data_IF_775448322801
#
_entry.id   IF_775448322801
#
_cell.length_a   1.000
_cell.length_b   1.000
_cell.length_c   1.000
_cell.angle_alpha   90.00
_cell.angle_beta   90.00
_cell.angle_gamma   90.00
#
_symmetry.space_group_name_H-M   'P 1'
#
loop_
_entity.id
_entity.type
_entity.pdbx_description
1 polymer ?
#
# COMPACT_ATOMS: atom_id res chain seq x y z
N UNK A 1 -17.85 -41.69 3.79
CA UNK A 1 -18.72 -40.77 4.35
C UNK A 1 -17.43 -40.07 4.62
N UNK A 2 -16.70 -39.38 4.30
CA UNK A 2 -15.38 -38.45 4.38
C UNK A 2 -15.65 -37.38 4.86
N UNK A 3 -15.22 -36.99 6.35
CA UNK A 3 -15.15 -36.35 7.75
C UNK A 3 -14.46 -34.94 6.90
N UNK A 4 -15.65 -34.41 6.50
CA UNK A 4 -15.00 -32.83 5.83
C UNK A 4 -15.06 -32.14 7.65
N UNK A 5 -13.53 -32.41 8.40
CA UNK A 5 -13.53 -31.62 9.51
C UNK A 5 -12.92 -30.45 8.83
N UNK A 6 -13.78 -29.24 9.59
CA UNK A 6 -13.05 -28.22 9.66
C UNK A 6 -11.93 -27.85 10.35
N UNK A 7 -11.03 -27.61 8.93
CA UNK A 7 -9.27 -27.51 9.55
C UNK A 7 -9.71 -26.32 10.28
N UNK A 8 -9.64 -26.33 11.56
CA UNK A 8 -8.83 -25.52 12.55
C UNK A 8 -7.49 -24.39 12.36
N UNK A 9 -7.88 -23.40 12.50
CA UNK A 9 -7.33 -22.16 11.99
C UNK A 9 -5.74 -22.13 13.04
N UNK A 10 -4.71 -21.96 12.72
CA UNK A 10 -3.43 -22.13 14.05
C UNK A 10 -3.53 -20.84 14.19
N UNK A 11 -2.83 -20.58 15.27
CA UNK A 11 -2.79 -19.29 15.92
C UNK A 11 -2.21 -18.42 14.94
N UNK A 12 -1.30 -18.56 14.32
CA UNK A 12 -0.67 -17.33 13.22
C UNK A 12 -1.73 -17.43 12.24
N UNK A 13 -2.31 -18.30 11.55
CA UNK A 13 -3.25 -17.80 10.91
C UNK A 13 -4.29 -16.60 11.22
N UNK A 14 -4.83 -17.04 12.31
CA UNK A 14 -6.07 -15.92 13.21
C UNK A 14 -5.38 -14.79 13.39
N UNK A 15 -4.00 -14.58 13.98
CA UNK A 15 -3.28 -13.51 13.82
C UNK A 15 -3.12 -12.36 12.73
N UNK A 16 -2.71 -13.04 11.75
CA UNK A 16 -2.79 -13.04 10.06
C UNK A 16 -3.86 -12.07 10.18
N UNK A 17 -5.44 -12.78 10.52
CA UNK A 17 -6.43 -12.61 9.50
C UNK A 17 -7.01 -11.75 10.30
N UNK A 18 -6.21 -11.20 11.52
CA UNK A 18 -7.45 -9.90 12.52
C UNK A 18 -6.42 -8.37 11.95
N UNK A 19 -5.12 -9.18 11.99
CA UNK A 19 -4.05 -8.05 11.39
C UNK A 19 -4.93 -7.63 10.26
N UNK A 20 -5.12 -8.15 9.44
CA UNK A 20 -5.74 -7.96 7.91
C UNK A 20 -6.93 -7.51 7.72
N UNK A 21 -8.24 -7.55 8.87
CA UNK A 21 -9.36 -7.21 9.03
C UNK A 21 -9.22 -6.43 9.46
N UNK A 22 -8.62 -5.55 10.59
CA UNK A 22 -8.24 -4.41 11.09
C UNK A 22 -7.56 -3.30 10.16
N UNK A 23 -6.62 -3.66 9.04
CA UNK A 23 -6.36 -3.04 8.02
C UNK A 23 -7.51 -2.56 6.63
N UNK A 24 -8.25 -3.64 6.81
CA UNK A 24 -9.50 -3.32 5.60
C UNK A 24 -10.19 -2.50 6.29
N UNK A 25 -10.81 -2.49 7.35
CA UNK A 25 -11.91 -1.77 8.00
C UNK A 25 -11.06 -0.19 8.04
N UNK A 26 -9.99 0.11 8.82
CA UNK A 26 -9.53 1.15 8.60
C UNK A 26 -8.86 1.72 7.33
N UNK A 27 -9.08 0.96 6.42
CA UNK A 27 -8.96 1.42 4.73
C UNK A 27 -10.31 2.47 4.06
N UNK A 28 -11.43 1.41 4.70
CA UNK A 28 -12.75 1.85 4.40
C UNK A 28 -13.42 3.04 5.03
N UNK A 29 -13.02 2.92 5.96
CA UNK A 29 -13.40 3.91 6.84
C UNK A 29 -12.86 5.32 7.06
N UNK A 30 -11.49 5.16 6.40
CA UNK A 30 -10.56 6.72 6.17
C UNK A 30 -11.19 6.86 4.24
N UNK A 31 -11.07 6.17 3.65
CA UNK A 31 -11.66 6.61 1.93
C UNK A 31 -12.87 6.40 2.23
N UNK A 32 -14.08 6.01 2.61
CA UNK A 32 -15.27 6.54 2.93
C UNK A 32 -15.27 8.01 3.69
N UNK A 33 -14.94 8.55 4.48
CA UNK A 33 -14.53 9.89 5.40
C UNK A 33 -14.03 10.82 4.30
N UNK A 34 -12.82 10.58 3.59
CA UNK A 34 -12.59 11.15 2.23
C UNK A 34 -13.75 11.75 0.98
N UNK A 35 -14.21 10.77 0.99
CA UNK A 35 -15.83 10.91 -0.04
C UNK A 35 -16.52 11.22 0.30
N UNK A 36 -16.90 11.47 1.57
CA UNK A 36 -18.33 12.02 2.30
C UNK A 36 -18.06 13.53 2.78
N UNK A 37 -16.82 13.76 3.41
CA UNK A 37 -16.27 14.53 3.86
C UNK A 37 -16.10 15.68 3.27
N UNK A 38 -15.31 15.37 2.12
CA UNK A 38 -14.34 16.02 1.04
C UNK A 38 -13.51 17.08 2.18
N UNK A 39 -12.55 17.03 3.19
CA UNK A 39 -11.89 17.77 3.76
C UNK A 39 -11.01 18.69 3.03
N UNK A 40 -10.48 18.42 1.92
CA UNK A 40 -9.30 19.64 1.04
C UNK A 40 -10.72 20.18 0.10
N UNK A 41 -11.99 20.03 0.35
CA UNK A 41 -12.84 20.88 -0.72
C UNK A 41 -12.49 21.10 -2.13
N UNK A 42 -12.44 19.87 -2.60
CA UNK A 42 -12.11 19.83 -4.11
C UNK A 42 -13.16 19.39 -4.60
N UNK A 43 -14.52 19.89 -4.22
CA UNK A 43 -15.69 19.90 -4.75
C UNK A 43 -16.38 21.13 -5.39
N UNK A 44 -15.53 22.33 -4.85
CA UNK A 44 -15.32 23.25 -5.58
C UNK A 44 -14.21 23.70 -6.79
N UNK A 45 -13.75 22.77 -7.24
CA UNK A 45 -12.55 23.08 -8.63
C UNK A 45 -13.00 22.34 -9.42
N UNK A 46 -13.02 22.16 -10.91
CA UNK A 46 -13.13 22.09 -11.56
C UNK A 46 -12.18 21.95 -13.11
N UNK A 47 -11.09 22.35 -12.13
CA UNK A 47 -9.60 22.57 -13.01
C UNK A 47 -8.96 21.53 -13.02
N UNK A 48 -8.30 20.99 -14.45
CA UNK A 48 -7.49 19.92 -14.71
C UNK A 48 -6.31 20.03 -14.03
N UNK A 49 -5.07 20.83 -13.89
CA UNK A 49 -4.42 21.02 -12.83
C UNK A 49 -4.51 20.78 -11.67
N UNK A 50 -5.73 21.03 -11.12
CA UNK A 50 -5.86 20.77 -9.33
C UNK A 50 -5.93 18.77 -9.69
N UNK A 51 -6.21 18.06 -10.80
CA UNK A 51 -5.85 16.25 -10.38
C UNK A 51 -4.22 16.16 -10.49
N UNK A 52 -3.44 16.88 -11.43
CA UNK A 52 -2.47 16.80 -11.43
C UNK A 52 -1.96 17.11 -10.26
N UNK A 53 -2.08 17.90 -9.91
CA UNK A 53 -1.35 18.55 -8.22
C UNK A 53 -1.80 17.28 -7.41
N UNK A 54 -2.97 16.95 -7.22
CA UNK A 54 -3.61 15.98 -6.24
C UNK A 54 -2.56 14.53 -6.51
N UNK A 55 -2.87 14.15 -8.01
CA UNK A 55 -1.68 12.80 -7.95
C UNK A 55 -0.56 13.27 -7.35
N UNK A 56 0.10 14.28 -7.98
CA UNK A 56 1.61 14.64 -7.28
C UNK A 56 1.81 14.34 -6.14
N UNK A 57 1.10 14.64 -5.31
CA UNK A 57 0.73 14.57 -3.87
C UNK A 57 0.91 13.52 -3.28
N UNK A 58 -0.47 12.44 -4.08
CA UNK A 58 -0.85 11.33 -3.68
C UNK A 58 0.62 10.70 -3.76
N UNK A 59 1.50 10.77 -4.76
CA UNK A 59 2.38 9.85 -4.81
C UNK A 59 3.96 9.65 -3.98
N UNK A 60 3.82 11.53 -3.39
CA UNK A 60 5.22 11.77 -2.67
C UNK A 60 5.42 10.69 -1.72
N UNK A 61 4.69 10.22 -0.81
CA UNK A 61 4.83 9.47 0.21
C UNK A 61 5.27 8.02 0.27
N UNK A 62 4.46 7.58 -0.85
CA UNK A 62 4.61 5.92 -1.88
C UNK A 62 6.37 5.88 -2.30
N UNK A 63 6.23 7.26 -2.97
CA UNK A 63 7.67 7.05 -3.88
C UNK A 63 8.93 7.66 -2.18
N UNK A 64 8.49 7.93 -1.59
CA UNK A 64 9.70 8.09 -0.40
C UNK A 64 9.66 7.01 -0.06
N UNK A 65 8.83 6.14 0.32
CA UNK A 65 9.01 4.94 0.96
C UNK A 65 9.98 4.06 0.05
N UNK A 66 9.59 4.16 -1.37
CA UNK A 66 10.69 3.03 -1.94
C UNK A 66 12.28 3.48 -1.68
N UNK A 67 12.75 5.26 -1.87
CA UNK A 67 13.57 5.85 -1.72
C UNK A 67 14.31 5.12 -0.08
N UNK A 68 13.22 5.28 0.21
CA UNK A 68 13.76 4.79 1.87
C UNK A 68 14.33 3.38 2.33
N UNK A 69 13.48 2.00 1.40
CA UNK A 69 13.98 1.04 0.91
C UNK A 69 15.23 0.84 -0.09
N UNK A 70 15.16 1.76 -0.81
CA UNK A 70 16.45 1.75 -2.13
C UNK A 70 17.92 2.20 -0.78
N UNK A 71 17.60 3.39 -0.33
CA UNK A 71 18.88 3.61 0.37
C UNK A 71 19.33 2.70 1.60
N UNK A 72 18.22 1.70 2.60
CA UNK A 72 18.53 0.67 3.82
C UNK A 72 19.14 0.09 2.99
N UNK A 73 19.20 -1.09 2.18
CA UNK A 73 19.57 -2.04 1.55
C UNK A 73 21.02 -1.55 0.55
N UNK A 74 21.37 -0.12 0.21
CA UNK A 74 22.25 0.55 -0.69
C UNK A 74 23.73 0.53 0.52
N UNK A 75 22.61 0.96 1.86
CA UNK A 75 23.82 1.43 2.69
C UNK A 75 24.22 0.10 3.65
N UNK A 76 23.14 -0.82 3.71
CA UNK A 76 23.80 -2.15 3.93
C UNK A 76 24.80 -2.72 3.27
N UNK A 77 24.49 -2.79 1.76
CA UNK A 77 25.80 -3.58 1.03
C UNK A 77 27.03 -2.89 1.10
N UNK A 78 27.09 -1.83 1.22
CA UNK A 78 28.25 -0.75 1.17
C UNK A 78 29.12 -0.90 2.27
N UNK A 79 28.80 -1.31 3.51
CA UNK A 79 29.13 -1.51 4.75
C UNK A 79 29.44 -3.06 4.43
N UNK A 80 29.11 -3.91 3.99
CA UNK A 80 29.00 -5.14 3.99
C UNK A 80 30.19 -6.14 3.10
N UNK A 81 31.25 -6.30 3.27
CA UNK A 81 32.51 -7.17 2.67
C UNK A 81 31.57 -8.35 1.09
N UNK A 82 30.67 -8.81 2.42
CA UNK A 82 29.70 -9.98 1.40
C UNK A 82 28.74 -9.77 0.66
N UNK A 83 28.25 -8.58 0.66
CA UNK A 83 27.33 -8.08 0.28
C UNK A 83 27.20 -7.20 -1.15
N UNK A 84 29.02 -6.42 -0.79
CA UNK A 84 29.54 -5.29 -1.90
C UNK A 84 28.63 -5.16 -3.33
N UNK A 85 29.08 -6.62 -3.55
CA UNK A 85 28.69 -6.95 -5.20
C UNK A 85 27.50 -7.17 -5.66
N UNK A 86 26.66 -7.18 -4.76
CA UNK A 86 25.15 -7.51 -4.50
C UNK A 86 24.97 -9.32 -5.05
N UNK A 87 23.71 -9.32 -4.76
CA UNK A 87 22.96 -10.91 -4.91
C UNK A 87 23.13 -11.34 -6.47
N UNK A 88 23.63 -10.84 -7.76
CA UNK A 88 23.92 -11.28 -8.93
C UNK A 88 25.21 -11.96 -9.02
N UNK A 89 26.32 -11.71 -8.02
CA UNK A 89 27.63 -12.51 -7.90
C UNK A 89 27.28 -13.47 -6.58
N UNK A 90 27.03 -13.07 -5.62
CA UNK A 90 26.73 -13.78 -4.28
C UNK A 90 25.26 -14.12 -4.12
N UNK A 91 25.25 -15.45 -3.12
CA UNK A 91 23.51 -15.26 -2.38
C UNK A 91 23.16 -14.86 -1.42
N UNK A 92 24.36 -13.48 -1.09
CA UNK A 92 23.50 -12.62 -0.08
C UNK A 92 23.13 -13.17 1.15
N UNK A 93 23.63 -12.02 2.44
CA UNK A 93 23.74 -12.58 3.86
C UNK A 93 22.08 -12.74 3.96
N UNK A 94 21.67 -12.96 5.07
CA UNK A 94 20.33 -13.31 5.92
C UNK A 94 20.03 -11.76 5.51
N UNK A 95 20.10 -11.02 6.15
CA UNK A 95 19.89 -9.55 5.88
C UNK A 95 19.56 -8.63 4.80
N UNK A 96 21.04 -8.30 3.82
CA UNK A 96 20.61 -8.54 2.60
C UNK A 96 19.10 -8.83 1.99
N UNK A 97 18.98 -10.22 1.88
CA UNK A 97 18.26 -10.84 1.61
C UNK A 97 16.56 -10.43 2.05
N UNK A 98 16.52 -9.87 3.38
CA UNK A 98 15.61 -9.49 3.92
C UNK A 98 15.22 -7.96 3.76
N UNK A 99 16.16 -7.58 3.54
CA UNK A 99 16.22 -5.83 3.22
C UNK A 99 16.02 -5.73 1.77
N UNK A 100 16.32 -7.01 0.86
CA UNK A 100 15.46 -7.01 -0.88
C UNK A 100 14.66 -7.28 -0.71
N UNK A 101 13.91 -8.25 0.17
CA UNK A 101 12.23 -8.46 0.46
C UNK A 101 11.32 -7.22 0.66
N UNK A 102 11.85 -6.36 1.54
CA UNK A 102 11.13 -5.48 1.74
C UNK A 102 10.92 -4.17 0.87
N UNK A 103 12.65 -4.37 -0.10
CA UNK A 103 12.63 -2.99 -1.32
C UNK A 103 11.54 -4.06 -2.30
N UNK A 104 11.39 -5.27 -2.43
CA UNK A 104 10.64 -5.69 -3.96
C UNK A 104 9.05 -5.18 -3.23
N UNK A 105 9.09 -5.50 -1.71
CA UNK A 105 7.37 -5.67 -1.80
C UNK A 105 7.07 -4.39 -1.52
N UNK A 106 7.29 -3.21 -1.47
CA UNK A 106 7.75 -1.98 -1.57
C UNK A 106 7.45 -1.14 -3.05
N UNK A 107 8.24 -1.69 -3.88
CA UNK A 107 7.99 -1.41 -5.39
C UNK A 107 6.68 -2.22 -5.95
N UNK A 108 6.45 -3.25 -5.87
CA UNK A 108 5.37 -3.89 -6.14
C UNK A 108 4.23 -3.14 -5.76
N UNK A 109 4.17 -3.39 -4.21
CA UNK A 109 2.74 -2.11 -3.88
C UNK A 109 3.11 -0.38 -4.45
N UNK A 110 4.29 0.01 -5.12
CA UNK A 110 3.96 1.17 -5.08
C UNK A 110 3.64 1.34 -6.83
N UNK A 111 3.79 0.25 -7.23
CA UNK A 111 3.73 0.19 -9.17
C UNK A 111 2.15 0.12 -8.65
N UNK A 112 1.21 -0.46 -8.61
CA UNK A 112 0.06 -1.01 -8.37
C UNK A 112 -0.97 -0.10 -7.91
N UNK A 113 0.05 1.29 -6.97
CA UNK A 113 -0.58 2.58 -6.14
C UNK A 113 -0.71 3.57 -7.07
N UNK A 114 0.97 3.79 -8.17
CA UNK A 114 1.25 4.67 -9.05
C UNK A 114 -0.39 4.83 -10.06
N UNK A 115 -0.69 2.97 -10.66
CA UNK A 115 -1.63 2.63 -11.56
C UNK A 115 -3.24 3.52 -11.05
N UNK A 116 -3.57 3.13 -10.04
CA UNK A 116 -4.42 3.23 -9.27
C UNK A 116 -4.74 4.53 -9.32
N UNK A 117 -3.84 5.75 -8.35
CA UNK A 117 -3.69 6.78 -7.90
C UNK A 117 -4.28 7.62 -9.08
N UNK A 118 -3.36 7.14 -10.25
CA UNK A 118 -3.46 8.38 -11.50
C UNK A 118 -4.65 7.89 -12.53
N UNK A 119 -5.36 6.44 -12.56
CA UNK A 119 -6.60 6.34 -12.96
C UNK A 119 -7.67 7.28 -11.76
N UNK A 120 -7.58 6.81 -10.51
CA UNK A 120 -7.98 7.59 -9.22
C UNK A 120 -8.43 9.47 -9.77
N UNK A 121 -7.59 10.20 -9.97
CA UNK A 121 -7.05 11.14 -9.70
C UNK A 121 -7.84 11.68 -11.25
N UNK A 122 -7.48 11.06 -12.16
CA UNK A 122 -8.26 11.20 -13.64
C UNK A 122 -9.50 11.40 -13.94
N UNK A 123 -10.11 9.92 -13.49
CA UNK A 123 -11.35 9.85 -13.49
C UNK A 123 -12.60 10.02 -12.35
N UNK A 124 -12.17 10.24 -11.39
CA UNK A 124 -13.53 9.56 -10.13
C UNK A 124 -13.40 11.34 -10.30
N UNK A 125 -14.76 12.08 -9.36
CA UNK A 125 -15.38 13.16 -9.20
C UNK A 125 -14.52 14.07 -8.48
N UNK A 126 -14.50 15.01 -8.43
CA UNK A 126 -13.11 16.04 -8.17
C UNK A 126 -13.83 15.51 -6.28
N UNK A 127 -14.90 16.05 -5.95
CA UNK A 127 -15.27 15.84 -4.33
C UNK A 127 -14.29 14.56 -4.07
N UNK A 128 -14.13 13.25 -4.66
CA UNK A 128 -12.99 12.26 -4.23
C UNK A 128 -12.36 12.31 -3.94
N UNK A 129 -10.88 13.21 -4.51
CA UNK A 129 -9.77 13.58 -4.62
C UNK A 129 -8.85 13.43 -3.46
N UNK A 130 -9.65 13.64 -2.73
CA UNK A 130 -9.14 13.96 -1.05
C UNK A 130 -8.92 12.14 -1.00
N UNK A 131 -9.45 11.30 -1.20
CA UNK A 131 -9.21 10.06 -1.27
C UNK A 131 -7.89 9.35 -1.94
N UNK A 132 -7.19 9.76 -2.68
CA UNK A 132 -5.84 9.80 -3.06
C UNK A 132 -4.80 9.69 -1.82
N UNK A 133 -5.09 11.19 -1.39
CA UNK A 133 -3.88 11.55 -0.57
C UNK A 133 -4.15 10.88 0.70
N UNK A 134 -5.52 10.72 1.11
CA UNK A 134 -5.48 9.80 2.46
C UNK A 134 -5.17 8.47 2.31
N UNK A 135 -4.95 7.54 1.20
CA UNK A 135 -4.57 6.14 0.56
C UNK A 135 -2.92 7.02 0.97
N UNK A 136 -1.99 7.80 0.55
CA UNK A 136 -1.11 7.86 0.51
C UNK A 136 -0.18 8.01 1.85
N UNK A 137 -0.81 8.63 2.93
CA UNK A 137 -0.95 8.76 3.77
C UNK A 137 -1.06 6.98 4.88
N UNK A 138 -2.09 6.44 4.75
CA UNK A 138 -2.11 5.02 4.90
C UNK A 138 -0.67 3.82 4.30
N UNK A 139 -0.80 4.71 2.91
CA UNK A 139 0.42 3.55 2.60
C UNK A 139 1.57 4.01 2.98
N UNK A 140 1.87 4.98 3.57
CA UNK A 140 3.20 5.49 4.34
C UNK A 140 3.08 4.61 5.83
N UNK A 141 2.26 4.91 6.52
CA UNK A 141 2.09 4.26 7.65
C UNK A 141 1.71 2.45 8.06
N UNK A 142 1.32 2.32 6.77
CA UNK A 142 1.24 0.75 6.37
C UNK A 142 2.71 0.30 6.31
N UNK A 143 3.07 1.06 5.54
CA UNK A 143 5.16 0.90 5.22
C UNK A 143 5.66 0.53 6.62
N UNK A 144 5.58 1.68 7.35
CA UNK A 144 6.10 1.93 8.85
C UNK A 144 5.96 0.71 9.61
N UNK A 145 4.74 0.24 9.45
CA UNK A 145 4.26 -0.53 10.48
C UNK A 145 4.76 -2.19 9.82
N UNK A 146 4.55 -2.37 8.49
CA UNK A 146 5.35 -3.58 8.02
C UNK A 146 7.07 -3.57 8.50
N UNK A 147 7.57 -2.63 8.06
CA UNK A 147 8.85 -2.73 8.33
C UNK A 147 9.34 -3.35 9.89
N UNK A 148 8.98 -2.35 10.64
CA UNK A 148 9.14 -2.97 12.26
C UNK A 148 8.78 -4.55 12.56
N UNK A 149 7.63 -5.10 12.10
CA UNK A 149 6.57 -6.22 11.97
C UNK A 149 7.46 -6.99 11.06
N UNK A 150 8.26 -7.05 10.49
CA UNK A 150 8.83 -7.85 9.10
C UNK A 150 9.30 -8.71 10.17
N UNK A 151 10.56 -8.96 10.93
CA UNK A 151 11.79 -9.69 11.37
C UNK A 151 10.67 -10.18 12.93
N UNK A 152 9.72 -10.13 12.77
CA UNK A 152 8.65 -10.74 14.18
C UNK A 152 7.60 -11.69 13.36
N UNK A 153 7.36 -11.52 12.30
CA UNK A 153 6.76 -13.31 11.70
C UNK A 153 5.43 -12.38 10.90
N UNK A 154 4.74 -13.50 10.06
CA UNK A 154 3.78 -12.89 9.55
C UNK A 154 2.89 -12.37 10.15
N UNK A 155 2.42 -12.82 11.64
CA UNK A 155 1.25 -11.98 12.43
C UNK A 155 1.39 -10.79 12.63
N UNK A 156 3.06 -10.13 12.99
CA UNK A 156 3.24 -8.93 13.19
C UNK A 156 3.29 -8.45 12.38
N UNK A 157 3.43 -8.19 10.87
CA UNK A 157 3.67 -7.05 9.73
C UNK A 157 2.22 -7.47 8.91
N UNK A 158 1.53 -8.30 9.20
CA UNK A 158 -0.18 -8.55 8.07
C UNK A 158 -0.76 -7.09 8.45
N UNK A 159 -0.82 -6.45 9.54
CA UNK A 159 -1.52 -4.65 9.52
C UNK A 159 -0.71 -4.04 8.38
N UNK A 160 0.25 -4.05 8.45
CA UNK A 160 0.86 -2.61 7.74
C UNK A 160 0.95 -3.30 6.13
N UNK A 161 1.04 -4.62 6.09
CA UNK A 161 1.12 -4.83 4.99
C UNK A 161 -0.35 -4.90 3.75
N UNK A 162 -1.39 -5.34 4.57
CA UNK A 162 -2.49 -4.98 4.19
C UNK A 162 -3.19 -3.40 4.37
N UNK A 163 -2.52 -2.51 5.01
CA UNK A 163 -3.35 -1.10 5.24
C UNK A 163 -2.55 -0.31 3.89
N UNK A 164 -1.54 -0.83 3.17
CA UNK A 164 -0.75 -0.43 2.15
C UNK A 164 -1.87 -0.85 1.01
N UNK A 165 -2.17 -2.60 0.88
CA UNK A 165 -2.59 -3.29 0.01
C UNK A 165 -4.11 -2.54 -0.17
N UNK A 166 -4.76 -3.11 0.54
CA UNK A 166 -5.95 -3.01 0.87
C UNK A 166 -6.67 -1.13 1.06
N UNK A 167 -5.87 -0.44 1.07
CA UNK A 167 -6.73 0.88 0.75
C UNK A 167 -5.83 0.66 -0.97
N UNK A 168 -4.95 0.82 -1.50
CA UNK A 168 -5.28 0.90 -2.93
C UNK A 168 -6.56 -0.13 -3.70
N UNK A 169 -6.42 -1.19 -3.13
CA UNK A 169 -7.68 -2.09 -3.56
C UNK A 169 -8.39 -1.41 -3.51
N UNK A 170 -9.27 -1.08 -2.20
CA UNK A 170 -10.57 -0.51 -2.15
C UNK A 170 -10.79 0.90 -2.96
N UNK A 171 -10.07 1.78 -3.43
CA UNK A 171 -9.57 2.38 -4.14
C UNK A 171 -10.11 1.89 -5.61
N UNK A 172 -9.01 1.03 -6.11
CA UNK A 172 -9.59 0.43 -7.19
C UNK A 172 -11.39 -0.21 -7.25
N UNK A 173 -11.74 -1.12 -6.58
CA UNK A 173 -12.46 -1.57 -6.45
C UNK A 173 -14.11 -0.14 -6.89
N UNK A 174 -13.78 0.87 -5.88
CA UNK A 174 -14.62 1.99 -5.99
C UNK A 174 -14.52 2.66 -7.33
N UNK A 175 -12.85 2.93 -7.98
CA UNK A 175 -12.96 3.13 -9.06
C UNK A 175 -14.01 2.34 -10.20
N UNK A 176 -14.08 1.27 -10.02
CA UNK A 176 -14.20 0.23 -10.95
C UNK A 176 -15.58 0.35 -11.06
N UNK A 177 -16.13 0.01 -10.35
CA UNK A 177 -17.72 0.26 -9.81
C UNK A 177 -18.08 1.36 -10.18
N UNK A 178 -18.23 2.85 -9.60
CA UNK A 178 -18.18 3.99 -10.52
C UNK A 178 -17.63 4.01 -11.76
N UNK A 179 -16.85 3.50 -12.56
CA UNK A 179 -16.93 3.77 -13.91
C UNK A 179 -18.02 2.65 -14.58
N UNK A 180 -18.26 1.51 -14.20
CA UNK A 180 -19.00 0.59 -15.07
C UNK A 180 -20.68 1.34 -14.62
N UNK A 181 -21.11 1.91 -13.84
CA UNK A 181 -22.29 2.55 -13.26
C UNK A 181 -22.05 3.78 -14.70
N UNK A 182 -21.38 4.73 -14.60
CA UNK A 182 -21.26 5.63 -15.60
C UNK A 182 -21.36 5.27 -17.20
N UNK A 183 -21.34 3.83 -17.01
CA UNK A 183 -20.90 3.45 -18.78
C UNK A 183 -22.08 2.54 -18.75
N UNK A 184 -23.20 2.69 -18.12
CA UNK A 184 -24.25 1.78 -17.84
C UNK A 184 -24.92 2.41 -17.57
N UNK A 185 -25.71 4.20 -17.30
CA UNK A 185 -26.70 5.00 -16.95
C UNK A 185 -26.14 5.90 -18.40
#
# INVERSE_FOLDING_TARGET
MDDEGFMELTSKQVGVFKGMAWAMLSAIVAILAAIVLDPLNHAQTSLLEDRVTVLGQSLILPTLMLIVSIGRLAKFRFFSPEDIDGSGLTSGTKQAIMLQSLLQNTLEQLVIAFGVYTAWCLLMPFAWLSAGLVCSVLFFIGRIFFFKGYSHGAPARAFGFALTFYSTVVLCLVLVVTQLVFALS
#
